data_IF_350356710412
#
_entry.id   IF_350356710412
#
_cell.length_a   1.000
_cell.length_b   1.000
_cell.length_c   1.000
_cell.angle_alpha   90.00
_cell.angle_beta   90.00
_cell.angle_gamma   90.00
#
_symmetry.space_group_name_H-M   'P 1'
#
loop_
_entity.id
_entity.type
_entity.pdbx_description
1 polymer ?
#
# COMPACT_ATOMS: atom_id res chain seq x y z
N UNK A 1 5.52 49.05 -18.09
CA UNK A 1 6.32 48.75 -17.68
C UNK A 1 6.22 47.10 -16.66
N UNK A 2 6.69 46.24 -17.15
CA UNK A 2 6.66 44.82 -17.27
C UNK A 2 6.09 44.43 -15.46
N UNK A 3 4.82 43.62 -14.99
CA UNK A 3 4.95 41.99 -14.84
C UNK A 3 4.18 41.26 -14.81
N UNK A 4 4.63 40.40 -15.40
CA UNK A 4 4.12 39.17 -15.24
C UNK A 4 4.62 38.06 -14.50
N UNK A 5 3.89 37.37 -13.39
CA UNK A 5 4.63 36.38 -12.64
C UNK A 5 3.63 34.95 -13.34
N UNK A 6 4.19 34.06 -14.38
CA UNK A 6 4.26 33.28 -14.19
C UNK A 6 4.84 32.38 -13.89
N UNK A 7 3.96 31.47 -12.29
CA UNK A 7 4.39 30.60 -11.76
C UNK A 7 4.18 28.87 -12.21
N UNK A 8 5.42 28.92 -13.53
CA UNK A 8 5.67 27.84 -13.35
C UNK A 8 6.75 26.83 -12.78
N UNK A 9 6.65 26.31 -11.84
CA UNK A 9 7.64 25.37 -11.13
C UNK A 9 7.74 24.87 -12.45
N UNK A 10 9.36 24.49 -12.72
CA UNK A 10 10.10 23.12 -13.54
C UNK A 10 10.18 22.05 -12.57
N UNK A 11 9.08 21.47 -12.24
CA UNK A 11 9.61 19.96 -12.30
C UNK A 11 10.63 19.88 -12.34
N UNK A 12 11.74 19.56 -11.70
CA UNK A 12 12.62 18.60 -12.03
C UNK A 12 12.67 17.49 -13.13
N UNK A 13 13.16 17.86 -14.12
CA UNK A 13 13.98 16.80 -14.87
C UNK A 13 14.48 15.98 -13.99
N UNK A 14 13.32 14.69 -13.94
CA UNK A 14 14.00 13.36 -13.52
C UNK A 14 14.44 12.77 -14.61
N UNK A 15 15.87 12.74 -14.64
CA UNK A 15 16.48 12.10 -15.50
C UNK A 15 16.08 11.12 -16.07
N UNK A 16 15.75 11.48 -17.73
CA UNK A 16 15.37 10.61 -18.46
C UNK A 16 16.95 9.58 -18.45
N UNK A 17 17.33 8.83 -17.10
CA UNK A 17 17.97 7.28 -17.33
C UNK A 17 17.14 6.69 -18.34
N UNK A 18 17.90 6.66 -19.73
CA UNK A 18 17.64 5.51 -20.79
C UNK A 18 17.32 4.19 -20.10
N UNK A 19 16.13 3.66 -19.28
CA UNK A 19 16.00 2.55 -18.89
C UNK A 19 16.12 1.72 -21.00
N UNK A 20 17.55 1.45 -20.59
CA UNK A 20 18.07 0.04 -21.28
C UNK A 20 16.86 -0.72 -21.55
N UNK A 21 16.30 -0.59 -22.55
CA UNK A 21 15.55 -2.20 -22.68
C UNK A 21 16.25 -3.23 -22.38
N UNK A 22 16.30 -4.07 -21.37
CA UNK A 22 17.06 -5.40 -21.20
C UNK A 22 16.61 -6.25 -22.48
N UNK A 23 17.86 -6.11 -23.18
CA UNK A 23 18.20 -7.17 -24.28
C UNK A 23 17.23 -8.22 -23.94
N UNK A 24 16.43 -8.86 -24.85
CA UNK A 24 15.38 -9.86 -24.76
C UNK A 24 16.36 -10.99 -24.89
N UNK A 25 16.47 -11.55 -23.39
CA UNK A 25 17.15 -12.85 -23.46
C UNK A 25 16.46 -13.56 -24.21
N UNK A 26 16.97 -13.83 -25.72
CA UNK A 26 16.41 -14.87 -26.29
C UNK A 26 16.89 -16.44 -25.76
N UNK A 27 15.75 -16.78 -24.88
CA UNK A 27 15.69 -18.02 -24.46
C UNK A 27 15.25 -18.10 -25.47
N UNK A 28 15.25 -18.88 -26.74
CA UNK A 28 14.15 -19.94 -27.41
C UNK A 28 13.09 -20.16 -26.66
N UNK A 29 11.82 -19.19 -26.82
CA UNK A 29 10.70 -19.30 -26.02
C UNK A 29 10.28 -20.57 -26.51
N UNK A 30 10.50 -21.90 -25.35
CA UNK A 30 9.19 -23.09 -25.98
C UNK A 30 8.07 -22.33 -25.75
N UNK A 31 7.24 -23.25 -26.79
CA UNK A 31 5.91 -22.60 -26.81
C UNK A 31 5.38 -22.57 -25.28
N UNK A 32 4.89 -21.38 -24.40
CA UNK A 32 4.46 -21.11 -23.37
C UNK A 32 2.78 -22.15 -23.24
N UNK A 33 2.81 -23.33 -22.92
CA UNK A 33 1.55 -23.99 -23.02
C UNK A 33 0.48 -22.99 -22.35
N UNK A 34 -0.02 -23.01 -22.97
CA UNK A 34 -1.35 -21.62 -22.97
C UNK A 34 -2.14 -22.41 -21.60
N UNK A 35 -1.84 -21.83 -20.61
CA UNK A 35 -2.52 -22.16 -19.54
C UNK A 35 -4.00 -22.25 -19.57
N UNK A 36 -5.25 -23.01 -19.35
CA UNK A 36 -6.29 -22.58 -19.48
C UNK A 36 -6.50 -20.89 -18.31
N UNK A 37 -7.52 -20.21 -18.29
CA UNK A 37 -7.59 -19.19 -17.40
C UNK A 37 -8.55 -20.35 -16.11
N UNK A 38 -8.18 -20.00 -14.94
CA UNK A 38 -8.70 -20.39 -13.70
C UNK A 38 -10.05 -20.04 -13.92
N UNK A 39 -11.00 -20.76 -13.04
CA UNK A 39 -12.43 -20.98 -12.80
C UNK A 39 -12.28 -19.06 -12.18
N UNK A 40 -14.03 -18.63 -12.86
CA UNK A 40 -14.08 -17.26 -12.14
C UNK A 40 -14.04 -17.14 -10.81
N UNK A 41 -14.14 -16.35 -9.55
CA UNK A 41 -13.94 -15.99 -8.23
C UNK A 41 -15.46 -16.38 -7.69
N UNK A 42 -15.11 -17.04 -6.80
CA UNK A 42 -16.51 -17.43 -6.17
C UNK A 42 -17.12 -16.18 -5.51
N UNK A 43 -18.38 -15.78 -5.51
CA UNK A 43 -18.97 -14.88 -5.23
C UNK A 43 -18.83 -14.20 -3.26
N UNK A 44 -17.67 -12.68 -2.94
CA UNK A 44 -17.73 -12.31 -2.16
C UNK A 44 -18.57 -12.47 -0.61
N UNK A 45 -19.72 -12.05 -1.43
CA UNK A 45 -20.77 -11.66 -0.11
C UNK A 45 -21.23 -10.09 -0.21
N UNK A 46 -20.47 -9.60 -0.80
CA UNK A 46 -20.69 -8.11 -1.12
C UNK A 46 -20.66 -7.59 -2.28
N UNK A 47 -22.16 -7.47 -2.65
CA UNK A 47 -22.92 -7.19 -3.96
C UNK A 47 -22.00 -5.78 -4.84
N UNK A 48 -20.87 -5.06 -3.73
CA UNK A 48 -19.91 -4.04 -4.66
C UNK A 48 -19.07 -4.69 -5.21
N UNK A 49 -18.37 -5.06 -4.21
CA UNK A 49 -17.05 -5.96 -4.66
C UNK A 49 -17.59 -6.72 -5.50
N UNK A 50 -18.31 -7.66 -6.02
CA UNK A 50 -18.59 -8.62 -6.95
C UNK A 50 -19.24 -7.99 -8.04
N UNK A 51 -19.60 -6.85 -7.88
CA UNK A 51 -19.85 -5.56 -9.31
C UNK A 51 -18.55 -5.76 -10.01
N UNK A 52 -17.49 -4.76 -8.84
CA UNK A 52 -15.99 -5.12 -9.50
C UNK A 52 -15.11 -5.89 -9.89
N UNK A 53 -15.49 -7.25 -9.10
CA UNK A 53 -15.33 -7.97 -9.69
C UNK A 53 -15.75 -9.09 -11.13
N UNK A 54 -17.04 -8.59 -11.53
CA UNK A 54 -17.09 -9.02 -12.50
C UNK A 54 -16.48 -8.22 -13.83
N UNK A 55 -16.17 -6.75 -13.72
CA UNK A 55 -15.48 -6.35 -14.49
C UNK A 55 -13.83 -6.88 -14.97
N UNK A 56 -13.38 -7.84 -13.95
CA UNK A 56 -11.95 -8.42 -13.85
C UNK A 56 -12.27 -9.68 -15.78
N UNK A 57 -13.36 -10.18 -15.02
CA UNK A 57 -14.24 -11.51 -15.81
C UNK A 57 -14.03 -10.67 -17.91
N UNK A 58 -14.21 -9.47 -17.96
CA UNK A 58 -14.14 -9.14 -19.31
C UNK A 58 -12.75 -8.77 -19.74
N UNK A 59 -11.47 -8.85 -19.28
CA UNK A 59 -10.40 -9.46 -19.46
C UNK A 59 -9.79 -10.51 -20.27
N UNK A 60 -10.91 -11.90 -20.09
CA UNK A 60 -10.78 -13.27 -20.25
C UNK A 60 -10.65 -12.67 -21.86
N UNK A 61 -9.83 -12.73 -23.25
CA UNK A 61 -9.27 -13.04 -24.17
C UNK A 61 -9.22 -12.06 -24.84
N UNK A 62 -9.24 -10.53 -23.79
CA UNK A 62 -8.34 -9.08 -24.33
C UNK A 62 -7.01 -9.11 -24.54
N UNK A 63 -6.36 -8.32 -25.37
CA UNK A 63 -4.79 -8.22 -25.15
C UNK A 63 -4.38 -7.28 -24.52
N UNK A 64 -3.33 -7.74 -23.91
CA UNK A 64 -2.71 -7.85 -22.61
C UNK A 64 -2.33 -5.96 -22.96
N UNK A 65 -2.17 -5.46 -23.44
CA UNK A 65 -2.07 -3.86 -23.49
C UNK A 65 -3.32 -3.45 -22.90
N UNK A 66 -4.69 -3.81 -23.31
CA UNK A 66 -5.61 -3.10 -22.26
C UNK A 66 -5.77 -3.72 -20.82
N UNK A 67 -5.38 -4.46 -20.94
CA UNK A 67 -5.51 -5.01 -19.41
C UNK A 67 -4.60 -4.12 -17.56
N UNK A 68 -3.87 -3.45 -18.29
CA UNK A 68 -4.15 -2.38 -17.45
C UNK A 68 -4.96 -1.42 -17.16
N UNK A 69 -5.56 -0.62 -18.20
CA UNK A 69 -6.44 0.47 -17.62
C UNK A 69 -7.58 -0.48 -16.96
N UNK A 70 -7.84 -1.80 -17.22
CA UNK A 70 -9.37 -2.56 -16.46
C UNK A 70 -8.74 -2.83 -14.82
N UNK A 71 -7.48 -3.10 -15.03
CA UNK A 71 -7.13 -3.52 -13.48
C UNK A 71 -6.64 -2.45 -12.95
N UNK A 72 -6.40 -1.28 -13.14
CA UNK A 72 -6.21 0.25 -12.72
C UNK A 72 -7.54 1.10 -11.88
N UNK A 73 -8.49 0.66 -13.05
CA UNK A 73 -10.03 0.99 -13.06
C UNK A 73 -10.55 0.12 -11.43
N UNK A 74 -10.53 -1.32 -11.41
CA UNK A 74 -10.90 -2.26 -10.38
C UNK A 74 -10.19 -2.15 -8.55
N UNK A 75 -8.87 -0.95 -9.17
CA UNK A 75 -8.32 -1.01 -8.02
C UNK A 75 -8.52 -0.21 -7.38
N UNK A 76 -8.89 0.82 -8.25
CA UNK A 76 -9.30 2.37 -7.66
C UNK A 76 -10.80 2.15 -6.79
N UNK A 77 -11.79 1.34 -7.85
CA UNK A 77 -13.40 1.25 -7.08
C UNK A 77 -13.32 0.10 -5.77
N UNK A 78 -12.13 -0.59 -5.90
CA UNK A 78 -11.44 -1.22 -4.44
C UNK A 78 -11.07 -0.47 -3.33
N UNK A 79 -10.56 0.38 -3.56
CA UNK A 79 -10.03 1.22 -2.99
C UNK A 79 -10.92 2.41 -2.53
N UNK A 80 -11.71 3.34 -3.25
CA UNK A 80 -12.80 3.57 -3.03
C UNK A 80 -14.31 2.86 -2.15
N UNK A 81 -14.66 1.93 -2.22
CA UNK A 81 -15.33 0.92 -1.48
C UNK A 81 -14.85 0.72 -0.13
N UNK A 82 -13.33 0.42 -0.13
CA UNK A 82 -12.63 0.19 1.55
C UNK A 82 -12.76 1.57 1.92
N UNK A 83 -12.13 2.21 1.38
CA UNK A 83 -12.02 3.84 2.33
C UNK A 83 -13.87 4.64 2.64
N UNK A 84 -14.71 4.16 1.77
CA UNK A 84 -16.20 4.19 2.24
C UNK A 84 -16.67 3.60 3.72
N UNK A 85 -15.87 1.70 3.61
CA UNK A 85 -16.29 1.14 4.69
C UNK A 85 -15.42 1.49 5.94
N UNK A 86 -14.24 2.44 5.66
CA UNK A 86 -13.39 2.66 6.83
C UNK A 86 -13.94 3.80 7.80
N UNK A 87 -14.59 4.75 6.80
CA UNK A 87 -15.22 5.85 7.32
C UNK A 87 -16.28 5.44 8.60
N UNK A 88 -16.18 5.95 9.57
CA UNK A 88 -16.19 5.93 10.92
C UNK A 88 -17.95 6.47 10.54
N UNK A 89 -19.12 6.27 10.60
CA UNK A 89 -20.26 6.86 10.56
C UNK A 89 -20.88 7.98 11.44
N UNK A 90 -20.18 8.15 12.64
CA UNK A 90 -19.85 8.95 13.82
C UNK A 90 -18.41 9.62 13.82
N UNK A 91 -17.90 10.44 12.77
CA UNK A 91 -16.95 11.20 13.45
C UNK A 91 -17.45 12.51 13.95
N UNK A 92 -18.07 12.23 15.78
CA UNK A 92 -18.18 12.98 16.09
C UNK A 92 -17.10 14.18 16.93
N UNK A 93 -17.03 14.86 17.27
CA UNK A 93 -16.06 16.11 17.51
C UNK A 93 -14.59 15.36 18.16
N UNK A 94 -13.76 15.81 17.74
CA UNK A 94 -12.45 15.07 18.23
C UNK A 94 -12.49 14.67 20.00
N UNK A 95 -12.67 13.65 20.03
CA UNK A 95 -12.30 13.71 21.39
C UNK A 95 -11.10 13.46 21.61
N UNK A 96 -10.46 14.95 22.91
CA UNK A 96 -9.08 14.97 23.04
C UNK A 96 -8.33 13.24 23.61
N UNK A 97 -8.07 12.73 22.70
CA UNK A 97 -6.92 11.56 23.51
C UNK A 97 -5.79 12.27 24.30
N UNK A 98 -6.27 11.31 25.96
CA UNK A 98 -5.21 11.20 26.57
C UNK A 98 -4.04 10.95 26.33
N UNK A 99 -2.93 12.11 26.56
CA UNK A 99 -1.32 11.55 26.33
C UNK A 99 -0.85 10.37 26.58
N UNK A 100 -0.38 9.68 25.54
CA UNK A 100 0.22 8.14 25.95
C UNK A 100 1.39 8.45 27.17
N UNK A 101 1.50 7.47 28.01
CA UNK A 101 2.71 7.48 28.94
C UNK A 101 3.40 7.68 28.23
N UNK A 102 4.32 8.58 28.35
CA UNK A 102 5.77 8.65 27.84
C UNK A 102 6.43 7.11 28.14
N UNK A 103 6.93 6.25 27.43
CA UNK A 103 7.74 5.07 27.66
C UNK A 103 9.36 5.36 28.10
N UNK A 104 9.15 4.60 29.20
CA UNK A 104 9.90 4.67 30.53
C UNK A 104 11.48 4.64 29.56
N UNK A 105 12.05 5.53 29.45
CA UNK A 105 13.61 4.98 28.29
C UNK A 105 14.35 4.27 29.22
N UNK A 106 14.94 3.28 28.03
CA UNK A 106 15.90 2.42 28.59
C UNK A 106 17.32 2.68 28.88
N UNK A 107 17.38 3.75 29.12
CA UNK A 107 18.80 4.10 29.60
C UNK A 107 18.85 4.30 31.21
N UNK A 108 17.90 4.09 31.93
CA UNK A 108 18.20 4.27 33.88
C UNK A 108 19.29 3.14 33.95
N UNK A 109 20.28 3.14 33.96
CA UNK A 109 21.47 2.57 34.86
C UNK A 109 20.99 2.22 36.34
N UNK A 110 20.34 1.49 37.43
CA UNK A 110 20.83 2.15 38.48
C UNK A 110 21.80 2.31 39.15
N UNK A 111 22.52 3.28 39.92
CA UNK A 111 23.34 3.52 40.89
C UNK A 111 24.00 2.05 41.39
N UNK A 112 25.01 1.32 41.19
CA UNK A 112 25.66 0.59 41.65
C UNK A 112 26.06 0.88 43.40
N UNK A 113 25.17 1.24 44.16
CA UNK A 113 26.01 0.49 45.76
C UNK A 113 25.21 -0.57 46.37
N UNK A 114 25.82 -1.65 46.68
CA UNK A 114 27.23 -1.85 47.77
C UNK A 114 26.62 -2.86 49.03
N UNK A 115 27.60 -3.21 48.70
CA UNK A 115 27.31 -4.69 50.08
C UNK A 115 27.26 -4.45 50.62
N UNK A 116 26.38 -5.20 51.94
CA UNK A 116 26.87 -5.33 53.61
C UNK A 116 25.50 -6.86 53.52
N UNK A 117 26.01 -7.72 53.59
CA UNK A 117 25.74 -8.71 54.77
C UNK A 117 26.89 -8.62 55.51
N UNK A 118 26.70 -9.35 56.46
CA UNK A 118 25.80 -10.44 56.94
C UNK A 118 25.52 -10.75 58.60
N UNK A 119 24.50 -11.26 58.75
CA UNK A 119 24.72 -11.53 60.60
C UNK A 119 23.01 -11.14 61.32
N UNK A 120 22.51 -12.15 61.69
CA UNK A 120 22.71 -12.82 62.52
C UNK A 120 22.12 -13.31 63.64
N UNK A 121 20.85 -14.24 64.10
CA UNK A 121 20.40 -14.13 65.22
C UNK A 121 20.06 -13.77 66.68
N UNK A 122 19.08 -13.92 67.71
CA UNK A 122 18.67 -15.60 67.87
C UNK A 122 17.47 -16.25 67.63
#
# INVERSE_FOLDING_TARGET
MVSGEAVGQPVGEAADEPVEPGAPAAGAGVPEAVVPAGPPPEPTGDPRVDLVLRRLTELDGTPVSRHVEVFQDVHRRLQDLLASADEPEDAGPPVPRPPLPRRPDPGGVPPRGGATAPGGRP
#
